data_IF_277087096007
#
_entry.id   IF_277087096007
#
_cell.length_a   1.000
_cell.length_b   1.000
_cell.length_c   1.000
_cell.angle_alpha   90.00
_cell.angle_beta   90.00
_cell.angle_gamma   90.00
#
_symmetry.space_group_name_H-M   'P 1'
#
loop_
_entity.id
_entity.type
_entity.pdbx_description
1 polymer ?
#
# COMPACT_ATOMS: atom_id res chain seq x y z
N UNK A 1 -12.19 4.19 -26.01
CA UNK A 1 -11.40 3.00 -25.86
C UNK A 1 -11.56 2.18 -24.73
N UNK A 2 -12.10 0.88 -25.01
CA UNK A 2 -12.11 0.04 -23.14
C UNK A 2 -10.89 -0.52 -22.85
N UNK A 3 -9.90 0.21 -21.85
CA UNK A 3 -8.93 -0.69 -21.25
C UNK A 3 -9.19 -1.58 -19.95
N UNK A 4 -9.00 -2.81 -19.98
CA UNK A 4 -8.33 -3.58 -19.18
C UNK A 4 -7.40 -4.06 -18.61
N UNK A 5 -7.42 -3.59 -17.20
CA UNK A 5 -6.06 -4.04 -16.82
C UNK A 5 -6.21 -4.39 -15.69
N UNK A 6 -5.04 -4.89 -14.86
CA UNK A 6 -5.11 -6.18 -13.62
C UNK A 6 -4.27 -4.39 -12.47
N UNK A 7 -3.56 -3.87 -13.32
CA UNK A 7 -2.98 -2.61 -12.51
C UNK A 7 -3.76 -1.70 -12.09
N UNK A 8 -4.14 -1.29 -10.51
CA UNK A 8 -4.79 -0.78 -9.67
C UNK A 8 -4.30 0.79 -10.06
N UNK A 9 -2.65 1.36 -9.88
CA UNK A 9 -2.50 2.63 -9.65
C UNK A 9 -2.13 2.64 -11.07
N UNK A 10 -2.10 2.27 -12.20
CA UNK A 10 -2.22 2.86 -13.63
C UNK A 10 -3.74 3.37 -13.41
N UNK A 11 -4.82 2.06 -13.18
CA UNK A 11 -6.22 2.17 -13.39
C UNK A 11 -6.51 3.74 -12.42
N UNK A 12 -6.11 3.94 -11.39
CA UNK A 12 -6.49 4.83 -10.76
C UNK A 12 -5.56 6.54 -11.20
N UNK A 13 -4.69 6.18 -11.99
CA UNK A 13 -4.19 7.60 -12.11
C UNK A 13 -4.31 7.78 -13.78
N UNK A 14 -5.42 7.42 -14.63
CA UNK A 14 -5.72 7.46 -15.92
C UNK A 14 -7.46 7.44 -15.72
N UNK A 15 -8.33 6.69 -14.57
CA UNK A 15 -9.72 7.08 -15.17
C UNK A 15 -10.43 9.04 -14.66
N UNK A 16 -10.86 9.36 -15.42
CA UNK A 16 -11.87 10.25 -14.95
C UNK A 16 -12.96 10.24 -14.63
N UNK A 17 -13.72 9.21 -14.59
CA UNK A 17 -14.88 8.78 -14.13
C UNK A 17 -15.02 7.44 -13.89
N UNK A 18 -16.03 7.42 -13.07
CA UNK A 18 -15.74 5.62 -12.54
C UNK A 18 -17.63 5.52 -12.52
N UNK A 19 -18.22 4.62 -12.72
CA UNK A 19 -19.35 3.99 -13.15
C UNK A 19 -19.50 2.66 -12.10
N UNK A 20 -20.57 2.41 -12.06
CA UNK A 20 -20.81 0.73 -11.50
C UNK A 20 -22.51 0.46 -11.77
N UNK A 21 -22.44 -1.13 -12.03
CA UNK A 21 -24.02 -1.75 -12.84
C UNK A 21 -24.58 -2.43 -11.13
N UNK A 22 -25.45 -1.87 -11.03
CA UNK A 22 -26.20 -2.51 -9.90
C UNK A 22 -28.22 -2.61 -10.68
N UNK A 23 -28.65 -4.05 -10.04
CA UNK A 23 -30.08 -4.52 -10.76
C UNK A 23 -30.05 -3.89 -12.34
N UNK A 24 -28.67 -4.04 -13.10
CA UNK A 24 -29.19 -3.47 -14.70
C UNK A 24 -29.37 -1.95 -14.65
N UNK A 25 -29.14 -1.30 -13.89
CA UNK A 25 -29.27 0.37 -13.78
C UNK A 25 -27.40 0.52 -13.20
N UNK A 26 -26.97 1.76 -14.13
CA UNK A 26 -25.20 2.50 -14.23
C UNK A 26 -25.47 3.50 -13.25
N UNK A 27 -25.12 3.50 -11.85
CA UNK A 27 -24.96 4.84 -11.46
C UNK A 27 -23.35 5.46 -11.28
N UNK A 28 -23.13 7.08 -11.37
CA UNK A 28 -22.18 7.53 -11.08
C UNK A 28 -21.39 6.98 -9.66
N UNK A 29 -20.25 6.85 -9.36
CA UNK A 29 -19.00 6.52 -8.47
C UNK A 29 -18.53 7.53 -8.05
N UNK A 30 -18.72 8.68 -7.30
CA UNK A 30 -17.73 9.57 -6.83
C UNK A 30 -16.74 9.19 -5.91
N UNK A 31 -15.73 8.69 -6.58
CA UNK A 31 -14.95 8.11 -5.34
C UNK A 31 -13.53 7.40 -6.00
N UNK A 32 -12.44 7.10 -5.52
CA UNK A 32 -11.77 6.02 -5.29
C UNK A 32 -12.01 4.87 -5.65
N UNK A 33 -10.60 3.77 -6.63
CA UNK A 33 -11.01 2.15 -6.40
C UNK A 33 -10.90 1.53 -4.90
N UNK A 34 -10.62 1.77 -4.35
CA UNK A 34 -10.21 1.69 -2.69
C UNK A 34 -11.81 1.99 -2.01
N UNK A 35 -12.28 3.21 -1.99
CA UNK A 35 -13.70 3.12 -1.68
C UNK A 35 -15.23 2.58 -2.45
N UNK A 36 -14.79 2.23 -3.45
CA UNK A 36 -15.36 1.55 -4.62
C UNK A 36 -15.61 0.20 -4.33
N UNK A 37 -14.37 -0.44 -3.61
CA UNK A 37 -14.16 -2.03 -2.75
C UNK A 37 -14.70 -1.97 -1.53
N UNK A 38 -14.55 -0.78 -1.14
CA UNK A 38 -15.38 -1.04 0.98
C UNK A 38 -16.57 -0.61 0.40
N UNK A 39 -17.19 0.19 -0.64
CA UNK A 39 -18.68 0.22 -0.95
C UNK A 39 -19.16 -0.84 -1.44
N UNK A 40 -17.87 -1.92 -2.00
CA UNK A 40 -19.29 -3.27 -2.48
C UNK A 40 -18.92 -3.72 -1.66
N UNK A 41 -18.68 -4.01 -0.62
CA UNK A 41 -17.78 -4.94 0.93
C UNK A 41 -19.37 -4.48 1.38
N UNK A 42 -19.45 -3.29 1.73
CA UNK A 42 -20.68 -2.56 2.87
C UNK A 42 -21.95 -3.17 2.27
N UNK A 43 -22.08 -3.02 0.50
CA UNK A 43 -23.68 -3.40 0.11
C UNK A 43 -24.10 -5.26 0.12
N UNK A 44 -22.55 -6.14 -0.07
CA UNK A 44 -23.03 -7.02 -0.36
C UNK A 44 -22.99 -7.83 1.35
N UNK A 45 -22.63 -7.43 2.32
CA UNK A 45 -22.61 -7.49 3.71
C UNK A 45 -24.56 -6.95 3.97
N UNK A 46 -24.73 -5.99 3.49
CA UNK A 46 -26.31 -5.47 3.97
C UNK A 46 -27.17 -5.86 2.71
N UNK A 47 -27.23 -6.62 1.70
CA UNK A 47 -27.82 -7.86 1.23
C UNK A 47 -27.70 -8.75 1.38
N UNK A 48 -26.85 -9.82 2.51
CA UNK A 48 -26.40 -11.10 3.19
C UNK A 48 -27.57 -10.75 4.70
N UNK A 49 -27.32 -9.40 5.15
CA UNK A 49 -28.71 -8.96 5.86
C UNK A 49 -29.59 -8.93 5.80
N UNK A 50 -29.93 -8.30 4.85
CA UNK A 50 -31.84 -8.09 4.05
C UNK A 50 -31.81 -9.54 4.17
N UNK A 51 -31.56 -10.52 3.07
CA UNK A 51 -32.01 -11.93 3.28
C UNK A 51 -32.29 -12.94 4.62
N UNK A 52 -31.35 -12.28 5.47
CA UNK A 52 -31.71 -12.70 7.30
C UNK A 52 -32.73 -12.13 7.75
N UNK A 53 -33.25 -10.87 7.24
CA UNK A 53 -34.11 -10.13 7.90
C UNK A 53 -35.61 -10.46 7.61
N UNK A 54 -35.69 -11.57 6.72
CA UNK A 54 -37.36 -12.15 6.56
C UNK A 54 -38.21 -13.18 7.76
N UNK A 55 -36.82 -13.73 8.25
CA UNK A 55 -36.90 -14.62 9.17
C UNK A 55 -36.55 -13.61 10.45
N UNK A 56 -37.72 -12.79 11.38
CA UNK A 56 -37.35 -12.75 12.79
C UNK A 56 -36.64 -11.68 13.65
N UNK A 57 -37.42 -10.57 13.77
CA UNK A 57 -37.15 -9.81 15.31
C UNK A 57 -36.33 -10.74 15.89
N UNK A 58 -35.41 -9.71 16.74
CA UNK A 58 -34.50 -9.47 17.96
C UNK A 58 -33.13 -10.23 17.36
N UNK A 59 -32.21 -8.84 17.36
CA UNK A 59 -31.17 -8.83 18.39
C UNK A 59 -30.33 -7.64 18.11
N UNK A 60 -30.27 -6.58 19.07
CA UNK A 60 -29.08 -5.87 18.68
C UNK A 60 -27.85 -6.03 19.24
N UNK A 61 -27.02 -6.74 18.42
CA UNK A 61 -25.84 -6.89 18.58
C UNK A 61 -24.60 -6.38 17.40
N UNK A 62 -24.34 -5.03 17.83
CA UNK A 62 -22.91 -4.60 17.30
C UNK A 62 -21.86 -5.73 17.60
N UNK A 63 -21.38 -6.21 16.59
CA UNK A 63 -19.71 -6.32 16.18
C UNK A 63 -18.86 -5.45 15.49
N UNK A 64 -18.99 -4.54 16.33
CA UNK A 64 -18.17 -3.06 15.18
C UNK A 64 -16.77 -3.21 16.24
N UNK A 65 -15.65 -4.04 16.87
CA UNK A 65 -14.54 -3.70 17.37
C UNK A 65 -13.54 -4.72 17.20
N UNK A 66 -14.06 -5.43 16.12
CA UNK A 66 -12.81 -6.25 15.81
C UNK A 66 -12.57 -6.22 13.85
N UNK A 67 -12.81 -5.45 13.23
CA UNK A 67 -12.68 -4.77 11.61
C UNK A 67 -12.02 -3.33 11.93
N UNK A 68 -12.38 -2.66 13.20
CA UNK A 68 -11.43 -1.60 13.63
C UNK A 68 -10.09 -1.72 13.82
N UNK A 69 -9.96 -2.33 14.54
CA UNK A 69 -8.26 -2.92 15.40
C UNK A 69 -7.35 -3.74 14.37
N UNK A 70 -7.99 -4.43 12.60
CA UNK A 70 -7.04 -4.67 12.24
C UNK A 70 -6.49 -3.65 11.18
N UNK A 71 -7.52 -2.71 10.81
CA UNK A 71 -7.30 -1.85 10.04
C UNK A 71 -6.28 -0.97 10.46
N UNK A 72 -6.57 -0.73 11.72
CA UNK A 72 -5.23 0.43 12.60
C UNK A 72 -4.55 -0.64 13.01
N UNK A 73 -3.96 -1.58 12.98
CA UNK A 73 -2.83 -2.82 12.97
C UNK A 73 -1.90 -2.34 11.78
N UNK A 74 -2.84 -2.40 11.23
CA UNK A 74 -2.19 -2.59 9.12
C UNK A 74 -1.94 -1.59 8.58
N UNK A 75 -2.82 -0.03 9.13
CA UNK A 75 -2.22 1.08 8.87
C UNK A 75 -0.62 1.62 9.69
N UNK A 76 -0.78 1.42 10.44
CA UNK A 76 0.72 1.58 11.92
C UNK A 76 1.40 0.28 11.23
N UNK A 77 2.10 -0.57 10.36
CA UNK A 77 2.45 -1.45 10.15
C UNK A 77 2.59 -0.41 8.32
N UNK A 78 2.09 0.01 7.73
CA UNK A 78 2.42 0.56 6.45
C UNK A 78 3.52 1.76 6.73
N UNK A 79 2.71 2.48 7.51
CA UNK A 79 3.56 3.86 8.79
C UNK A 79 4.47 3.33 9.10
N UNK A 80 5.07 2.36 9.73
CA UNK A 80 6.14 1.76 9.89
C UNK A 80 7.19 1.86 9.15
N UNK A 81 6.88 0.65 8.03
CA UNK A 81 7.50 0.80 6.92
C UNK A 81 8.17 1.85 6.33
N UNK A 82 7.08 2.43 5.91
CA UNK A 82 7.45 3.95 5.10
C UNK A 82 8.44 4.74 6.45
N UNK A 83 8.47 4.98 7.31
CA UNK A 83 9.63 5.18 7.99
C UNK A 83 10.68 4.34 7.97
N UNK A 84 10.74 3.29 7.63
CA UNK A 84 12.17 2.60 7.75
C UNK A 84 12.61 2.81 6.08
N UNK A 85 11.82 2.82 5.26
CA UNK A 85 12.06 2.98 3.91
C UNK A 85 12.88 4.55 3.62
N UNK A 86 11.78 5.76 4.56
CA UNK A 86 12.94 6.92 4.79
C UNK A 86 14.02 6.63 4.99
N UNK A 87 13.79 5.65 6.62
CA UNK A 87 15.13 5.73 6.83
C UNK A 87 16.60 5.09 6.43
N UNK A 88 16.40 4.14 5.87
CA UNK A 88 17.40 3.46 4.52
C UNK A 88 17.36 4.14 3.48
N UNK A 89 16.89 5.28 2.57
CA UNK A 89 17.08 5.92 1.70
C UNK A 89 18.08 6.94 2.30
N UNK A 90 17.96 7.40 3.71
CA UNK A 90 18.52 8.95 3.82
C UNK A 90 19.79 7.99 3.91
N UNK A 91 20.17 7.00 5.17
CA UNK A 91 21.43 6.28 4.77
C UNK A 91 21.95 5.85 3.98
N UNK A 92 21.45 5.93 2.19
CA UNK A 92 21.71 5.14 0.92
C UNK A 92 22.54 6.70 0.33
N UNK A 93 21.67 7.87 0.55
CA UNK A 93 22.12 9.10 0.62
C UNK A 93 23.20 9.59 0.88
N UNK A 94 23.23 9.73 2.26
CA UNK A 94 24.38 9.53 2.87
C UNK A 94 25.99 8.60 2.69
N UNK A 95 26.16 7.56 2.26
CA UNK A 95 27.10 6.71 1.88
C UNK A 95 27.02 7.32 0.35
N UNK A 96 26.09 7.45 -0.53
CA UNK A 96 26.33 8.33 -1.33
C UNK A 96 26.81 9.42 -1.93
N UNK A 97 26.74 9.82 -0.48
CA UNK A 97 27.26 11.55 -0.91
C UNK A 97 28.89 11.15 -0.08
N UNK A 98 29.49 10.09 0.43
CA UNK A 98 30.38 9.72 1.03
C UNK A 98 31.02 9.23 -0.10
N UNK A 99 30.94 8.35 -1.10
CA UNK A 99 31.00 8.14 -2.56
C UNK A 99 31.48 8.80 -3.34
N UNK A 100 30.81 10.22 -3.17
CA UNK A 100 30.95 10.79 -4.15
C UNK A 100 32.44 11.95 -4.03
N UNK A 101 32.73 11.89 -2.77
CA UNK A 101 33.98 12.55 -1.89
C UNK A 101 35.07 12.43 -2.79
N UNK A 102 36.03 12.95 -3.62
CA UNK A 102 36.97 12.25 -4.63
C UNK A 102 38.27 11.98 -3.68
N UNK A 103 38.13 12.12 -1.93
CA UNK A 103 39.25 11.61 -1.46
C UNK A 103 39.20 10.03 -1.13
N UNK A 104 37.62 9.37 -1.41
CA UNK A 104 37.38 7.90 -1.58
C UNK A 104 38.31 6.96 -2.17
N UNK A 105 38.70 7.28 -3.59
CA UNK A 105 38.98 6.86 -4.41
C UNK A 105 40.52 6.89 -4.36
N UNK A 106 41.41 7.33 -3.21
CA UNK A 106 42.74 7.08 -3.25
C UNK A 106 43.44 5.51 -2.30
N UNK A 107 44.15 4.90 -3.18
CA UNK A 107 44.54 3.70 -2.79
C UNK A 107 44.39 3.16 -1.55
N UNK A 108 45.48 4.15 -0.51
CA UNK A 108 44.94 3.64 1.10
C UNK A 108 43.82 3.87 1.54
N UNK A 109 42.73 4.09 0.75
CA UNK A 109 40.84 3.88 0.86
C UNK A 109 39.92 2.57 0.71
N UNK A 110 41.02 2.18 -0.28
CA UNK A 110 40.40 0.87 -1.18
C UNK A 110 39.69 -0.09 -0.56
N UNK A 111 39.91 -0.59 0.69
CA UNK A 111 39.18 -1.71 1.68
C UNK A 111 37.66 -0.76 2.38
N UNK A 112 38.43 0.74 2.54
CA UNK A 112 36.59 1.29 2.98
C UNK A 112 35.80 1.75 1.39
N UNK A 113 36.45 2.06 0.30
CA UNK A 113 35.79 2.35 -0.61
C UNK A 113 34.89 0.70 -1.30
N UNK A 114 35.50 -0.33 -1.03
CA UNK A 114 34.53 -1.93 -1.01
C UNK A 114 33.32 -1.91 -0.10
N UNK A 115 33.85 -1.46 1.51
CA UNK A 115 33.01 -1.46 2.22
C UNK A 115 31.90 -0.86 2.02
N UNK A 116 32.03 0.51 1.58
CA UNK A 116 30.78 1.41 1.21
C UNK A 116 30.19 1.04 0.07
N UNK A 117 30.73 0.54 -1.11
CA UNK A 117 30.00 -0.07 -2.01
C UNK A 117 29.41 -1.16 -1.54
N UNK A 118 29.78 -2.30 -0.95
CA UNK A 118 28.97 -3.18 -0.21
C UNK A 118 27.86 -2.65 0.59
N UNK A 119 27.69 -2.08 1.36
CA UNK A 119 27.06 -1.40 2.32
C UNK A 119 25.46 -0.67 1.48
N UNK A 120 25.90 -0.32 0.22
CA UNK A 120 24.95 0.71 -0.57
C UNK A 120 24.34 -0.39 -1.13
N UNK A 121 25.27 -1.48 -1.68
CA UNK A 121 24.09 -2.66 -1.95
C UNK A 121 23.18 -3.25 -1.51
N UNK A 122 23.57 -3.57 0.02
CA UNK A 122 22.88 -3.89 1.08
C UNK A 122 21.91 -2.82 1.24
N UNK A 123 22.04 -1.83 1.35
CA UNK A 123 20.93 -1.08 1.72
C UNK A 123 20.04 -1.04 0.69
N UNK A 124 20.30 -0.72 -0.54
CA UNK A 124 19.50 -1.04 -1.49
C UNK A 124 18.72 -2.42 -1.57
N UNK A 125 19.16 -3.52 -1.16
CA UNK A 125 18.35 -4.59 -1.16
C UNK A 125 17.80 -4.63 -0.14
N UNK A 126 18.13 -3.83 1.15
CA UNK A 126 17.26 -3.60 2.52
C UNK A 126 15.43 -2.79 1.75
N UNK A 127 16.17 -1.88 0.91
CA UNK A 127 14.77 -0.90 0.64
C UNK A 127 14.05 -1.75 -0.36
N UNK A 128 14.46 -2.13 -1.35
CA UNK A 128 13.77 -3.00 -1.58
C UNK A 128 12.43 -4.06 -1.56
N UNK A 129 13.00 -4.90 -0.28
CA UNK A 129 12.69 -5.38 0.50
C UNK A 129 11.21 -5.01 1.25
N UNK A 130 11.85 -3.68 1.87
CA UNK A 130 10.67 -2.99 2.44
C UNK A 130 9.65 -2.27 1.70
N UNK A 131 9.93 -2.22 0.26
CA UNK A 131 8.81 -1.74 -1.05
C UNK A 131 8.17 -2.98 -0.86
N UNK A 132 8.51 -4.08 -1.04
CA UNK A 132 7.96 -5.37 -1.79
C UNK A 132 7.10 -5.43 -0.16
N UNK A 133 7.36 -5.68 0.77
CA UNK A 133 6.33 -5.69 2.17
C UNK A 133 5.63 -4.81 2.17
N UNK A 134 5.73 -3.48 1.96
CA UNK A 134 4.47 -2.61 1.78
C UNK A 134 3.88 -2.81 0.92
N UNK A 135 4.15 -3.20 -0.56
CA UNK A 135 3.55 -3.43 -1.31
C UNK A 135 2.27 -4.15 -1.07
N UNK A 136 2.85 -5.51 -0.82
CA UNK A 136 1.89 -6.88 -0.31
C UNK A 136 0.50 -5.87 0.95
N UNK A 137 1.45 -5.45 1.78
CA UNK A 137 0.16 -4.83 2.60
C UNK A 137 -0.53 -3.97 2.04
N UNK A 138 -0.43 -3.29 1.44
CA UNK A 138 -1.05 -1.75 0.58
C UNK A 138 -2.32 -2.71 -0.78
N UNK A 139 -2.22 -4.03 -0.90
CA UNK A 139 -2.64 -4.72 -1.60
C UNK A 139 -4.07 -5.18 -1.04
#
# INVERSE_FOLDING_TARGET
VILVSHDKHMLNSVIDEMVYIDRGQIHPFDGDLNEYQSFIKAQIKQAEAEESKNSENQSAETPKKQDHKTSKAQKNRLQKLERLMDQTTEKLNQVTEQLSQDDVYNPENQDNLQKLLDQSTQLKTELDEYEMEWLELSE
#
